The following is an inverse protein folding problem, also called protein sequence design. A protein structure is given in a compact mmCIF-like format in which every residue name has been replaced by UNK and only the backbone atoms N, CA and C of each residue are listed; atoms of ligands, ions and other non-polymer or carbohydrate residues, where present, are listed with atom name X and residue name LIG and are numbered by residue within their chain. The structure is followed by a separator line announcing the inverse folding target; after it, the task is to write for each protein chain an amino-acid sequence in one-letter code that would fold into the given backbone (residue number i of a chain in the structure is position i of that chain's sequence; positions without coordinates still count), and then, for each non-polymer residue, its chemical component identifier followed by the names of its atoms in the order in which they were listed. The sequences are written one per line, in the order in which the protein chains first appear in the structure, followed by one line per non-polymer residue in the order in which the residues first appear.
data_IF_767242717457
#
_entry.id   IF_767242717457
#
_cell.length_a   1.000
_cell.length_b   1.000
_cell.length_c   1.000
_cell.angle_alpha   90.00
_cell.angle_beta   90.00
_cell.angle_gamma   90.00
#
_symmetry.space_group_name_H-M   'P 1'
#
loop_
_entity.id
_entity.type
_entity.pdbx_description
1 polymer ?
#
# COMPACT_ATOMS: atom_id res chain seq x y z
N UNK A 1 39.33 -42.74 -13.47
CA UNK A 1 37.88 -42.94 -14.23
C UNK A 1 36.94 -43.32 -13.63
N UNK A 2 35.64 -42.24 -14.05
CA UNK A 2 34.82 -41.54 -15.23
C UNK A 2 33.94 -40.62 -14.87
N UNK A 3 34.24 -39.85 -15.58
CA UNK A 3 32.91 -38.80 -16.04
C UNK A 3 31.71 -39.56 -16.11
N UNK A 4 30.45 -38.88 -15.96
CA UNK A 4 29.58 -38.08 -16.38
C UNK A 4 28.12 -38.05 -15.57
N UNK A 5 27.50 -36.79 -15.34
CA UNK A 5 27.28 -35.58 -15.55
C UNK A 5 25.65 -35.37 -15.91
N UNK A 6 25.16 -34.57 -15.82
CA UNK A 6 23.75 -33.09 -15.97
C UNK A 6 23.87 -32.32 -14.92
N UNK A 7 24.28 -30.93 -14.83
CA UNK A 7 23.43 -29.80 -15.40
C UNK A 7 22.08 -29.48 -14.68
N UNK A 8 22.46 -28.61 -13.96
CA UNK A 8 22.39 -26.91 -14.15
C UNK A 8 21.10 -26.03 -14.57
N UNK A 9 20.54 -25.28 -13.28
CA UNK A 9 19.63 -23.83 -13.54
C UNK A 9 20.15 -23.13 -12.34
N UNK A 10 20.92 -22.14 -12.51
CA UNK A 10 20.53 -20.39 -12.95
C UNK A 10 19.94 -19.64 -11.80
N UNK A 11 20.20 -19.04 -11.09
CA UNK A 11 21.32 -18.11 -11.37
C UNK A 11 20.71 -16.47 -11.88
N UNK A 12 19.79 -15.75 -10.94
CA UNK A 12 20.06 -14.51 -11.49
C UNK A 12 20.28 -13.53 -10.68
N UNK A 13 21.22 -13.10 -11.18
CA UNK A 13 22.12 -11.63 -11.05
C UNK A 13 21.70 -10.61 -12.28
N UNK A 14 20.97 -10.00 -12.20
CA UNK A 14 21.46 -8.90 -13.78
C UNK A 14 19.94 -7.98 -13.49
N UNK A 15 20.17 -6.79 -14.21
CA UNK A 15 18.94 -6.46 -14.59
C UNK A 15 18.92 -4.70 -14.61
N UNK A 16 19.82 -4.16 -14.65
CA UNK A 16 19.80 -2.61 -14.39
C UNK A 16 19.21 -2.24 -16.28
N UNK A 17 17.75 -2.39 -16.54
CA UNK A 17 17.04 -1.93 -17.49
C UNK A 17 16.93 -0.55 -17.45
N UNK A 18 17.94 0.42 -17.63
CA UNK A 18 17.81 1.81 -18.98
C UNK A 18 17.67 1.25 -19.90
N UNK A 19 16.17 0.81 -20.33
CA UNK A 19 15.90 0.97 -21.42
C UNK A 19 14.84 2.51 -21.99
N UNK A 20 15.35 3.00 -23.16
CA UNK A 20 14.74 4.02 -23.81
C UNK A 20 13.52 4.41 -23.60
N UNK A 21 13.08 5.96 -23.49
CA UNK A 21 11.66 6.27 -23.72
C UNK A 21 10.93 5.98 -24.96
N UNK A 22 9.71 5.40 -24.67
CA UNK A 22 8.54 5.02 -25.45
C UNK A 22 7.43 5.05 -24.54
N UNK A 23 6.71 5.95 -24.74
CA UNK A 23 5.34 6.16 -23.17
C UNK A 23 4.46 5.09 -23.69
N UNK A 24 4.69 4.69 -22.37
CA UNK A 24 4.01 3.60 -21.63
C UNK A 24 2.89 4.34 -21.05
N UNK A 25 1.77 4.68 -21.26
CA UNK A 25 0.66 5.11 -20.40
C UNK A 25 0.68 3.94 -19.03
N UNK A 26 1.44 4.38 -18.02
CA UNK A 26 1.48 3.81 -16.86
C UNK A 26 0.09 3.60 -16.37
N UNK A 27 -0.79 2.47 -15.74
CA UNK A 27 -1.90 2.48 -15.56
C UNK A 27 -2.39 3.40 -14.32
N UNK A 28 -2.99 3.94 -13.95
CA UNK A 28 -3.19 4.88 -13.12
C UNK A 28 -3.44 4.60 -11.62
N UNK A 29 -3.25 3.06 -11.96
CA UNK A 29 -2.94 1.87 -10.43
C UNK A 29 -1.41 1.91 -9.98
N UNK A 30 -1.49 2.54 -8.72
CA UNK A 30 0.10 2.52 -8.25
C UNK A 30 0.59 1.15 -8.11
N UNK A 31 -0.41 0.40 -7.34
CA UNK A 31 0.42 -0.93 -7.54
C UNK A 31 -0.42 -2.22 -8.03
N UNK A 32 -0.36 -2.11 -9.24
CA UNK A 32 -1.79 -3.39 -10.10
C UNK A 32 -1.30 -4.38 -10.25
N UNK A 33 -0.39 -5.20 -9.69
CA UNK A 33 -0.44 -6.85 -9.79
C UNK A 33 0.37 -6.78 -7.68
N UNK A 34 -0.54 -7.89 -7.39
CA UNK A 34 0.04 -8.16 -5.50
C UNK A 34 2.00 -8.33 -5.30
N UNK A 35 2.22 -7.53 -4.49
CA UNK A 35 3.57 -7.67 -4.19
C UNK A 35 3.75 -7.30 -2.43
N UNK A 36 4.84 -8.40 -2.30
CA UNK A 36 5.21 -8.48 -1.11
C UNK A 36 5.93 -7.26 -0.64
N UNK A 37 5.71 -6.89 0.30
CA UNK A 37 6.33 -4.79 0.39
C UNK A 37 7.15 -5.87 1.37
N UNK A 38 8.15 -4.18 2.11
CA UNK A 38 8.97 -4.67 3.46
C UNK A 38 8.67 -5.42 4.46
N UNK A 39 7.30 -4.80 4.60
CA UNK A 39 6.41 -5.52 5.88
C UNK A 39 6.63 -6.96 6.25
N UNK A 40 6.52 -7.56 5.24
CA UNK A 40 6.56 -9.22 4.84
C UNK A 40 4.75 -9.22 4.47
N UNK A 41 3.90 -8.15 4.32
CA UNK A 41 2.82 -8.68 3.69
C UNK A 41 2.15 -8.38 2.85
N UNK A 42 1.26 -8.68 2.19
CA UNK A 42 0.99 -8.80 0.33
C UNK A 42 0.53 -7.44 0.28
N UNK A 43 0.67 -6.30 -0.75
CA UNK A 43 -0.04 -5.27 -1.11
C UNK A 43 -0.36 -5.35 -2.47
N UNK A 44 -1.75 -4.78 -2.78
CA UNK A 44 -2.15 -4.69 -4.23
C UNK A 44 -2.86 -2.88 -4.08
N UNK A 45 -2.88 -2.54 -5.10
CA UNK A 45 -3.60 -1.00 -5.64
C UNK A 45 -4.92 -1.57 -5.90
N UNK A 46 -6.06 -1.14 -5.50
CA UNK A 46 -7.66 -1.66 -5.29
C UNK A 46 -7.96 -0.67 -6.59
N UNK A 47 -8.54 -1.09 -7.84
CA UNK A 47 -9.40 -0.05 -8.66
C UNK A 47 -10.26 0.60 -8.54
N UNK A 48 -11.18 0.38 -7.16
CA UNK A 48 -11.67 1.55 -7.17
C UNK A 48 -11.27 3.00 -6.49
N UNK A 49 -10.06 2.55 -5.80
CA UNK A 49 -9.46 3.53 -5.40
C UNK A 49 -8.15 4.22 -6.49
N UNK A 50 -8.07 3.77 -7.88
CA UNK A 50 -7.37 4.74 -9.06
C UNK A 50 -8.55 5.55 -9.92
N UNK A 51 -7.85 6.98 -9.76
CA UNK A 51 -8.30 7.61 -11.08
C UNK A 51 -8.96 7.05 -12.14
N UNK A 52 -10.44 7.25 -12.43
CA UNK A 52 -10.58 6.22 -13.55
C UNK A 52 -10.56 4.62 -13.56
N UNK A 53 -9.89 4.40 -12.36
CA UNK A 53 -10.31 2.27 -12.47
C UNK A 53 -12.04 2.25 -12.28
N UNK A 54 -12.16 0.98 -12.03
CA UNK A 54 -13.22 0.19 -12.24
C UNK A 54 -13.71 -0.08 -10.79
N UNK A 55 -15.01 0.67 -10.71
CA UNK A 55 -15.80 0.84 -9.28
C UNK A 55 -15.27 2.08 -8.74
N UNK A 56 -14.40 2.96 -9.53
CA UNK A 56 -13.96 4.54 -9.05
C UNK A 56 -15.64 5.22 -9.00
N UNK A 57 -15.69 5.89 -7.89
CA UNK A 57 -17.05 6.60 -7.63
C UNK A 57 -16.40 8.15 -7.72
N UNK A 58 -17.00 9.31 -7.98
CA UNK A 58 -16.65 10.36 -7.92
C UNK A 58 -16.55 10.98 -6.12
N UNK A 59 -16.87 10.26 -5.40
CA UNK A 59 -16.85 10.47 -3.99
C UNK A 59 -15.65 9.65 -3.20
N UNK A 60 -15.16 8.53 -4.33
CA UNK A 60 -13.99 7.71 -3.76
C UNK A 60 -12.83 8.45 -3.09
N UNK A 61 -11.92 8.25 -2.17
CA UNK A 61 -10.76 8.84 -2.32
C UNK A 61 -9.70 7.93 -3.23
N UNK A 62 -8.56 9.06 -3.71
CA UNK A 62 -7.91 8.38 -4.67
C UNK A 62 -6.47 8.27 -3.79
N UNK A 63 -6.12 6.59 -4.23
CA UNK A 63 -4.88 5.75 -3.59
C UNK A 63 -3.59 6.87 -4.14
N UNK A 64 -2.83 7.05 -2.98
CA UNK A 64 -1.68 8.09 -3.70
C UNK A 64 -0.80 7.31 -4.19
N UNK A 65 0.55 7.78 -4.84
CA UNK A 65 1.15 6.81 -5.70
C UNK A 65 2.08 6.43 -4.61
N UNK A 66 2.93 6.47 -3.64
CA UNK A 66 3.29 6.76 -2.56
C UNK A 66 2.94 5.23 -1.61
N UNK A 67 2.05 5.01 -1.85
CA UNK A 67 1.06 4.21 -1.48
C UNK A 67 1.67 3.06 -1.14
N UNK A 68 2.31 2.14 -1.54
CA UNK A 68 3.52 1.13 -1.04
C UNK A 68 4.29 1.47 -0.23
N UNK A 69 5.14 2.88 0.09
CA UNK A 69 6.00 3.42 0.56
C UNK A 69 5.18 3.05 2.21
N UNK A 70 3.71 4.24 2.36
CA UNK A 70 3.16 4.47 3.15
C UNK A 70 2.79 3.21 3.75
N UNK A 71 2.62 2.28 2.98
CA UNK A 71 2.05 0.60 3.62
C UNK A 71 3.16 -0.27 3.82
N UNK A 72 4.28 0.09 3.46
CA UNK A 72 5.58 -0.67 3.88
C UNK A 72 5.82 -0.02 5.64
N UNK A 73 5.78 1.03 6.03
CA UNK A 73 5.86 1.75 7.17
C UNK A 73 4.30 2.03 8.03
N UNK A 74 3.19 0.91 7.39
CA UNK A 74 1.93 1.18 8.62
C UNK A 74 2.39 0.60 9.65
N UNK A 75 1.54 0.58 10.85
CA UNK A 75 1.87 0.29 11.67
C UNK A 75 0.01 -0.53 12.11
N UNK A 76 0.16 -1.81 12.24
CA UNK A 76 -1.21 -2.04 12.78
C UNK A 76 -2.19 -1.95 13.89
N UNK A 77 -3.50 -1.76 13.46
CA UNK A 77 -4.70 -1.35 14.30
C UNK A 77 -4.42 -2.01 15.67
N UNK A 78 -4.86 -1.02 16.71
CA UNK A 78 -4.91 -2.18 17.92
C UNK A 78 -6.48 -2.21 18.14
N UNK A 79 -7.44 -1.93 17.55
CA UNK A 79 -8.89 -2.11 16.85
C UNK A 79 -9.27 -3.70 16.52
N UNK A 80 -10.08 -4.63 16.78
CA UNK A 80 -10.12 -5.70 16.41
C UNK A 80 -11.35 -5.44 15.21
N UNK A 81 -11.15 -5.75 13.98
CA UNK A 81 -12.42 -5.73 12.56
C UNK A 81 -12.86 -6.75 12.10
N UNK A 82 -13.00 -7.99 13.12
CA UNK A 82 -13.01 -9.05 12.45
C UNK A 82 -12.43 -9.90 11.94
N UNK A 83 -13.04 -9.89 11.09
CA UNK A 83 -12.03 -10.61 9.65
C UNK A 83 -11.29 -9.97 8.66
N UNK A 84 -10.94 -8.56 9.33
CA UNK A 84 -10.21 -7.79 8.33
C UNK A 84 -8.98 -7.65 9.43
N UNK A 85 -7.69 -7.23 9.06
CA UNK A 85 -6.69 -6.35 9.53
C UNK A 85 -6.53 -5.18 9.19
N UNK A 86 -6.51 -3.76 9.70
CA UNK A 86 -6.47 -2.80 9.42
C UNK A 86 -5.08 -2.39 10.04
N UNK A 87 -4.43 -0.96 8.62
CA UNK A 87 -2.81 -0.60 9.85
C UNK A 87 -3.54 0.97 9.15
N UNK A 88 -2.35 1.57 9.36
CA UNK A 88 -2.17 2.90 9.39
C UNK A 88 -0.90 3.23 8.92
N UNK A 89 -0.70 4.88 8.14
CA UNK A 89 0.81 4.66 8.21
C UNK A 89 0.65 6.45 8.19
N UNK A 90 1.40 7.12 8.28
CA UNK A 90 1.58 8.84 8.16
C UNK A 90 2.18 9.27 6.99
N UNK A 91 2.22 10.14 6.67
CA UNK A 91 2.81 10.95 4.87
C UNK A 91 3.39 12.04 5.73
N UNK A 92 4.56 12.67 4.62
CA UNK A 92 5.07 13.49 4.78
C UNK A 92 3.89 15.12 5.14
N UNK A 93 3.28 15.09 4.86
CA UNK A 93 2.14 15.98 5.14
C UNK A 93 1.52 15.95 6.55
N UNK A 94 1.49 15.12 7.06
CA UNK A 94 0.47 15.04 8.37
C UNK A 94 -0.59 13.96 8.30
N UNK A 95 -0.92 13.81 6.89
CA UNK A 95 -2.27 13.17 6.53
C UNK A 95 -2.39 11.47 7.33
N UNK A 96 -2.73 11.01 7.60
CA UNK A 96 -3.29 9.64 7.71
C UNK A 96 -3.83 8.56 7.25
N UNK A 97 -2.75 7.33 6.78
CA UNK A 97 -3.69 6.51 5.65
C UNK A 97 -4.35 4.94 6.02
N UNK A 98 -5.41 5.11 5.83
CA UNK A 98 -5.50 3.68 6.10
C UNK A 98 -5.72 2.44 5.07
N UNK A 99 -4.99 1.36 5.33
CA UNK A 99 -4.76 0.12 4.87
C UNK A 99 -5.60 -1.07 5.22
N UNK A 100 -6.63 -1.72 5.03
CA UNK A 100 -7.58 -3.34 5.06
C UNK A 100 -6.50 -4.41 4.10
N UNK A 101 -6.30 -5.16 5.32
CA UNK A 101 -6.29 -6.54 4.99
C UNK A 101 -7.63 -7.44 4.91
N UNK A 102 -7.37 -8.13 3.91
CA UNK A 102 -8.35 -9.53 3.86
C UNK A 102 -7.75 -10.78 3.52
N UNK A 103 -7.80 -11.93 4.05
CA UNK A 103 -6.99 -12.85 3.72
C UNK A 103 -5.48 -13.00 3.41
N UNK A 104 -5.01 -11.79 4.02
CA UNK A 104 -3.41 -11.89 3.86
C UNK A 104 -2.81 -10.64 2.58
N UNK A 105 -4.37 -9.91 2.05
CA UNK A 105 -3.87 -9.16 0.83
C UNK A 105 -4.42 -7.67 1.31
N UNK A 106 -3.40 -6.94 1.19
CA UNK A 106 -3.99 -5.71 1.82
C UNK A 106 -4.27 -4.39 0.45
N UNK A 107 -5.37 -3.37 0.89
CA UNK A 107 -5.12 -1.99 -0.02
C UNK A 107 -5.20 -0.81 0.70
N UNK A 108 -4.80 -0.07 0.32
CA UNK A 108 -5.10 1.76 0.27
C UNK A 108 -6.82 1.39 0.64
N UNK A 109 -7.85 2.18 1.41
CA UNK A 109 -8.93 2.38 1.99
C UNK A 109 -9.01 4.03 2.95
N UNK A 110 -8.50 5.14 2.38
CA UNK A 110 -8.95 5.96 2.82
C UNK A 110 -7.43 6.84 3.21
N UNK A 111 -7.59 8.35 3.38
CA UNK A 111 -6.94 9.12 3.94
C UNK A 111 -7.57 10.30 4.87
N UNK A 112 -6.94 10.62 5.58
CA UNK A 112 -7.47 12.18 6.63
C UNK A 112 -7.64 13.06 5.53
N UNK A 113 -6.46 13.02 3.97
CA UNK A 113 -5.93 13.87 3.75
C UNK A 113 -7.11 14.19 2.19
N UNK A 114 -7.80 13.15 2.28
CA UNK A 114 -8.88 13.07 1.33
C UNK A 114 -10.12 14.54 0.96
N UNK A 115 -9.80 15.32 -0.13
CA UNK A 115 -10.59 16.24 -0.21
C UNK A 115 -12.47 15.90 -0.42
N UNK A 116 -12.90 14.89 -0.96
CA UNK A 116 -13.65 14.16 -0.45
C UNK A 116 -14.76 13.29 -0.23
N UNK A 117 -13.85 12.64 0.43
CA UNK A 117 -14.18 11.97 1.72
C UNK A 117 -13.26 11.21 2.55
N UNK A 118 -12.46 12.18 3.13
CA UNK A 118 -11.24 12.69 4.66
C UNK A 118 -11.99 11.21 5.48
N UNK A 119 -11.36 10.11 5.74
CA UNK A 119 -11.14 9.47 6.79
C UNK A 119 -10.97 10.14 8.00
N UNK A 120 -12.38 9.62 9.19
CA UNK A 120 -12.89 10.28 10.19
C UNK A 120 -11.57 10.17 11.33
N UNK A 121 -10.64 11.11 11.82
CA UNK A 121 -9.96 10.96 12.85
C UNK A 121 -10.17 10.37 13.90
N UNK A 122 -11.48 10.27 14.32
CA UNK A 122 -12.28 9.67 15.31
C UNK A 122 -11.91 7.72 15.52
N UNK A 123 -12.32 7.50 14.35
CA UNK A 123 -11.48 5.85 13.43
C UNK A 123 -10.30 5.58 13.77
N UNK A 124 -9.46 6.96 13.73
CA UNK A 124 -8.19 6.02 14.49
C UNK A 124 -7.75 5.74 15.64
N UNK A 125 -7.64 4.53 16.29
CA UNK A 125 -7.42 4.37 17.81
C UNK A 125 -6.20 5.40 18.11
N UNK A 126 -6.69 5.95 19.23
CA UNK A 126 -5.81 6.65 19.76
C UNK A 126 -3.92 6.00 20.05
N UNK A 127 -4.12 4.54 20.66
CA UNK A 127 -2.45 4.46 20.30
C UNK A 127 -1.77 4.37 18.80
N UNK A 128 -2.37 4.12 18.20
CA UNK A 128 -2.14 4.39 16.69
C UNK A 128 -1.42 5.42 16.13
N UNK A 129 -2.25 6.75 16.75
CA UNK A 129 -2.10 8.37 16.63
C UNK A 129 -0.68 8.55 17.31
N UNK A 130 -0.87 7.54 18.74
CA UNK A 130 0.24 8.40 19.57
C UNK A 130 1.82 7.53 19.32
N UNK A 131 1.39 6.53 18.14
CA UNK A 131 3.05 5.67 17.88
C UNK A 131 2.95 6.45 16.35
N UNK A 132 2.18 7.04 15.88
CA UNK A 132 2.38 7.92 14.56
C UNK A 132 3.09 9.12 14.80
N UNK A 133 3.27 9.54 16.07
CA UNK A 133 3.32 10.56 16.78
C UNK A 133 2.70 11.99 16.40
N UNK A 134 0.95 11.34 16.37
CA UNK A 134 0.18 12.50 16.53
C UNK A 134 -0.07 13.38 17.86
N UNK A 135 0.52 14.30 18.00
CA UNK A 135 0.14 15.04 19.53
C UNK A 135 -1.59 16.38 19.12
N UNK A 136 -1.81 17.04 20.20
CA UNK A 136 -2.66 18.18 19.77
C UNK A 136 -3.69 17.70 19.49
N UNK A 137 -4.15 18.35 18.38
CA UNK A 137 -5.56 19.15 17.38
C UNK A 137 -5.70 17.19 16.94
N UNK A 138 -5.23 15.53 18.04
CA UNK A 138 -5.20 14.67 17.21
C UNK A 138 -5.83 13.97 18.24
N UNK A 139 -5.74 14.77 19.26
CA UNK A 139 -6.28 13.45 20.69
C UNK A 139 -7.71 13.75 20.60
#
# INVERSE_FOLDING_TARGET
MGQTGIAASAGVAGGISKAGAKGIKGSAVPVPNPVTANNGLVYKSNPKHTLGGDGNRRNAGIEPKDSLKLFENSIPSSKNYGNKEVRFAKDEKGNVHRFEGTNGEYHWNGSTGDVKNPLNKNDIPNEVKKQLGLSGKWR
#
